data_IF_608255805667
#
_entry.id   IF_608255805667
#
_cell.length_a   1.000
_cell.length_b   1.000
_cell.length_c   1.000
_cell.angle_alpha   90.00
_cell.angle_beta   90.00
_cell.angle_gamma   90.00
#
_symmetry.space_group_name_H-M   'P 1'
#
loop_
_entity.id
_entity.type
_entity.pdbx_description
1 polymer ?
#
# COMPACT_ATOMS: atom_id res chain seq x y z
N UNK A 1 52.84 -17.29 28.86
CA UNK A 1 51.89 -17.90 29.87
C UNK A 1 50.79 -18.08 29.77
N UNK A 2 50.21 -18.81 29.10
CA UNK A 2 48.90 -20.03 29.74
C UNK A 2 47.75 -19.12 29.59
N UNK A 3 46.34 -19.61 28.80
CA UNK A 3 46.03 -21.09 28.17
C UNK A 3 44.56 -20.78 28.16
N UNK A 4 44.31 -21.36 27.20
CA UNK A 4 42.84 -22.03 26.18
C UNK A 4 42.34 -22.04 27.66
N UNK A 5 40.64 -21.86 27.00
CA UNK A 5 39.93 -23.16 27.22
C UNK A 5 38.52 -23.25 26.17
N UNK A 6 38.41 -24.26 25.47
CA UNK A 6 37.89 -24.91 24.37
C UNK A 6 36.19 -25.31 25.12
N UNK A 7 35.44 -24.63 24.86
CA UNK A 7 34.43 -26.12 25.38
C UNK A 7 33.12 -25.98 24.12
N UNK A 8 33.43 -27.41 23.43
CA UNK A 8 32.80 -27.83 22.49
C UNK A 8 30.98 -28.13 23.24
N UNK A 9 30.12 -28.19 22.50
CA UNK A 9 28.95 -28.44 22.93
C UNK A 9 28.01 -29.35 21.71
N UNK A 10 28.38 -30.79 21.27
CA UNK A 10 27.60 -31.24 20.27
C UNK A 10 26.30 -31.60 21.49
N UNK A 11 25.02 -31.94 20.50
CA UNK A 11 24.24 -32.74 20.76
C UNK A 11 23.09 -32.07 19.34
N UNK A 12 23.35 -33.15 18.21
CA UNK A 12 22.13 -34.04 18.00
C UNK A 12 21.10 -34.43 18.09
N UNK A 13 20.06 -34.53 16.77
CA UNK A 13 18.82 -35.30 16.27
C UNK A 13 17.89 -35.41 17.46
N UNK A 14 16.41 -35.28 16.63
CA UNK A 14 15.81 -36.04 16.27
C UNK A 14 14.73 -35.59 14.95
N UNK A 15 14.82 -35.90 14.45
CA UNK A 15 13.54 -36.25 13.12
C UNK A 15 12.45 -37.35 13.90
N UNK A 16 10.96 -36.37 13.29
CA UNK A 16 9.78 -37.33 13.84
C UNK A 16 9.20 -37.35 12.54
N UNK A 17 9.08 -38.00 11.32
CA UNK A 17 8.39 -38.50 10.63
C UNK A 17 6.91 -38.90 10.95
N UNK A 18 5.77 -38.00 10.61
CA UNK A 18 4.41 -38.95 10.70
C UNK A 18 3.91 -38.75 9.26
N UNK A 19 3.47 -39.65 8.78
CA UNK A 19 2.86 -40.14 7.72
C UNK A 19 1.18 -40.85 8.07
N UNK A 20 0.24 -40.10 7.73
CA UNK A 20 -0.95 -41.12 7.95
C UNK A 20 -1.79 -40.98 6.81
N UNK A 21 -1.79 -41.98 6.18
CA UNK A 21 -2.54 -42.43 4.99
C UNK A 21 -4.05 -42.55 5.56
N UNK A 22 -5.07 -42.20 4.56
CA UNK A 22 -5.68 -43.05 3.77
C UNK A 22 -7.37 -43.12 4.48
N UNK A 23 -8.42 -43.12 3.29
CA UNK A 23 -9.25 -43.25 2.92
C UNK A 23 -10.43 -42.70 2.81
N UNK A 24 -10.82 -42.44 1.60
CA UNK A 24 -11.77 -42.95 0.80
C UNK A 24 -12.58 -44.10 0.93
N UNK A 25 -13.38 -44.31 1.30
CA UNK A 25 -14.41 -44.94 -0.40
C UNK A 25 -16.32 -44.94 -0.16
N UNK A 26 -16.92 -44.76 -1.04
CA UNK A 26 -18.00 -45.55 -1.14
C UNK A 26 -19.69 -45.22 -0.89
N UNK A 27 -20.13 -44.69 -1.79
CA UNK A 27 -21.27 -45.71 -2.82
C UNK A 27 -21.81 -46.09 -2.03
N UNK A 28 -23.23 -45.37 -2.41
CA UNK A 28 -24.84 -46.14 -2.17
C UNK A 28 -25.37 -45.63 -2.95
N UNK A 29 -26.47 -45.73 -3.82
CA UNK A 29 -27.13 -46.67 -4.47
C UNK A 29 -28.34 -46.40 -4.34
N UNK A 30 -29.15 -46.35 -4.85
CA UNK A 30 -30.92 -46.47 -4.47
C UNK A 30 -31.81 -45.72 -4.68
N UNK A 31 -32.04 -45.47 -5.27
CA UNK A 31 -33.40 -46.37 -6.63
C UNK A 31 -34.84 -46.18 -6.06
N UNK A 32 -35.80 -45.31 -6.53
CA UNK A 32 -37.12 -46.28 -7.19
C UNK A 32 -37.87 -44.80 -6.69
N UNK A 33 -39.09 -44.76 -7.82
CA UNK A 33 -40.02 -44.46 -7.96
C UNK A 33 -41.60 -44.34 -7.91
N UNK A 34 -41.89 -43.31 -8.48
CA UNK A 34 -43.18 -43.37 -9.17
C UNK A 34 -43.75 -42.44 -8.93
N UNK A 35 -44.49 -41.95 -9.95
CA UNK A 35 -45.46 -41.48 -10.55
C UNK A 35 -46.15 -40.74 -10.20
N UNK A 36 -46.58 -40.14 -10.46
CA UNK A 36 -48.04 -39.50 -10.97
C UNK A 36 -48.35 -38.51 -10.97
N UNK A 37 -48.43 -38.39 -11.63
CA UNK A 37 -49.26 -36.95 -12.45
C UNK A 37 -50.16 -36.15 -11.68
N UNK A 38 -50.36 -35.79 -12.13
CA UNK A 38 -51.40 -34.57 -12.23
C UNK A 38 -51.28 -33.17 -11.33
N UNK A 39 -50.63 -31.99 -12.27
CA UNK A 39 -50.65 -30.72 -11.60
C UNK A 39 -50.28 -29.86 -12.70
N UNK A 40 -50.38 -30.02 -13.43
CA UNK A 40 -49.80 -29.10 -14.74
C UNK A 40 -50.44 -27.98 -14.85
N UNK A 41 -52.07 -28.23 -14.10
CA UNK A 41 -52.95 -26.78 -14.93
C UNK A 41 -52.68 -25.65 -13.58
N UNK A 42 -51.86 -25.74 -12.36
CA UNK A 42 -51.58 -24.62 -11.30
C UNK A 42 -50.36 -24.08 -11.58
N UNK A 43 -49.59 -23.95 -12.65
CA UNK A 43 -48.61 -23.38 -12.56
C UNK A 43 -48.01 -21.95 -13.48
N UNK A 44 -49.33 -21.97 -14.40
CA UNK A 44 -49.24 -21.15 -15.83
C UNK A 44 -50.21 -19.74 -14.99
N UNK A 45 -50.28 -19.67 -13.57
CA UNK A 45 -50.96 -18.56 -13.04
C UNK A 45 -50.06 -17.37 -12.29
N UNK A 46 -49.39 -18.43 -12.26
CA UNK A 46 -48.18 -17.07 -10.78
C UNK A 46 -47.03 -16.73 -11.95
N UNK A 47 -47.25 -16.70 -13.14
CA UNK A 47 -45.98 -16.30 -14.01
C UNK A 47 -46.89 -14.41 -14.75
N UNK A 48 -47.93 -13.78 -14.51
CA UNK A 48 -47.90 -12.88 -14.57
C UNK A 48 -47.19 -11.85 -14.23
N UNK A 49 -46.13 -11.21 -15.49
CA UNK A 49 -45.02 -10.25 -15.09
C UNK A 49 -45.39 -9.27 -14.16
N UNK A 50 -44.89 -9.30 -13.22
CA UNK A 50 -44.54 -7.74 -12.49
C UNK A 50 -44.13 -7.02 -14.08
N UNK A 51 -44.93 -5.68 -13.86
CA UNK A 51 -43.96 -4.48 -14.87
C UNK A 51 -42.44 -4.33 -14.09
N UNK A 52 -41.57 -4.28 -14.76
CA UNK A 52 -40.16 -3.73 -14.19
C UNK A 52 -39.99 -2.31 -13.62
N UNK A 53 -40.44 -2.37 -11.97
CA UNK A 53 -40.32 -1.23 -11.19
C UNK A 53 -39.35 -0.46 -12.11
N UNK A 54 -39.42 0.52 -12.40
CA UNK A 54 -38.16 1.69 -13.11
C UNK A 54 -37.16 1.53 -11.97
N UNK A 55 -35.89 1.34 -11.42
CA UNK A 55 -34.72 1.15 -10.45
C UNK A 55 -34.95 2.38 -10.62
N UNK A 56 -35.13 3.05 -9.36
CA UNK A 56 -34.83 4.21 -8.84
C UNK A 56 -33.54 3.95 -8.38
N UNK A 57 -32.70 5.22 -9.44
CA UNK A 57 -31.48 5.28 -9.28
C UNK A 57 -31.19 5.80 -8.17
N UNK A 58 -30.80 5.32 -6.92
CA UNK A 58 -30.14 5.97 -5.66
C UNK A 58 -29.47 6.59 -6.34
N UNK A 59 -29.86 7.90 -5.75
CA UNK A 59 -28.90 9.05 -5.95
C UNK A 59 -27.48 8.90 -5.62
N UNK A 60 -26.78 8.79 -6.31
CA UNK A 60 -25.27 8.51 -6.56
C UNK A 60 -24.37 9.66 -5.02
N UNK A 61 -24.26 9.36 -4.22
CA UNK A 61 -23.88 10.23 -3.13
C UNK A 61 -22.74 10.94 -3.83
N UNK A 62 -23.07 12.39 -4.17
CA UNK A 62 -22.08 13.14 -4.22
C UNK A 62 -21.16 13.05 -3.44
N UNK A 63 -20.12 12.72 -3.39
CA UNK A 63 -19.10 12.98 -2.91
C UNK A 63 -18.88 14.24 -2.49
N UNK A 64 -19.02 14.99 -1.55
CA UNK A 64 -18.40 16.47 -1.57
C UNK A 64 -16.88 16.55 -1.47
N UNK A 65 -16.72 17.33 -2.62
CA UNK A 65 -15.92 17.72 -3.06
C UNK A 65 -14.47 17.44 -2.07
N UNK A 66 -14.06 16.39 -1.87
CA UNK A 66 -12.45 16.49 -0.95
C UNK A 66 -11.32 17.70 -1.40
N UNK A 67 -11.77 19.14 -0.15
CA UNK A 67 -10.66 19.76 0.00
C UNK A 67 -9.61 18.94 -0.11
N UNK A 68 -8.54 19.09 -0.85
CA UNK A 68 -7.08 18.64 -0.55
C UNK A 68 -6.33 19.83 0.45
N UNK A 69 -5.92 19.19 1.29
CA UNK A 69 -5.01 20.04 2.27
C UNK A 69 -3.55 19.70 1.79
N UNK A 70 -3.06 20.85 1.47
CA UNK A 70 -1.66 20.60 0.97
C UNK A 70 -0.58 21.36 2.33
N UNK A 71 0.55 20.99 2.65
CA UNK A 71 1.23 21.35 3.36
C UNK A 71 2.51 21.82 2.63
N UNK A 72 3.35 23.26 2.63
CA UNK A 72 4.64 23.25 1.75
C UNK A 72 5.15 23.25 2.61
N UNK A 73 6.35 22.91 1.91
CA UNK A 73 8.01 22.55 2.83
C UNK A 73 8.77 23.77 2.03
N UNK A 74 9.97 24.47 3.07
CA UNK A 74 10.90 25.29 2.68
C UNK A 74 11.71 24.68 2.02
N UNK A 75 12.41 24.83 0.85
CA UNK A 75 13.21 24.37 -0.09
C UNK A 75 13.95 23.60 0.75
N UNK A 76 14.86 22.49 -0.12
CA UNK A 76 15.76 21.59 0.26
C UNK A 76 17.30 21.90 -0.75
N UNK A 77 18.43 22.02 -0.60
CA UNK A 77 19.90 21.90 -0.77
C UNK A 77 20.47 21.16 -0.71
N UNK A 78 20.69 19.71 -1.53
CA UNK A 78 21.44 19.00 -1.56
C UNK A 78 22.72 18.42 -2.35
N UNK A 79 23.82 18.36 -1.76
CA UNK A 79 24.69 17.40 -2.74
C UNK A 79 23.94 15.63 -3.09
N UNK A 80 24.24 15.73 -4.50
CA UNK A 80 24.19 14.64 -4.95
C UNK A 80 25.29 13.71 -5.14
N UNK A 81 25.37 12.38 -5.10
CA UNK A 81 26.61 11.57 -5.39
C UNK A 81 26.92 11.84 -6.80
N UNK A 82 27.69 11.82 -7.36
CA UNK A 82 28.29 12.01 -8.62
C UNK A 82 29.99 11.93 -8.28
N UNK A 83 30.37 10.69 -9.46
CA UNK A 83 31.49 10.52 -9.77
C UNK A 83 32.61 11.43 -10.75
N UNK A 84 31.61 12.55 -11.43
CA UNK A 84 32.37 13.51 -12.42
C UNK A 84 32.16 15.01 -11.62
N UNK A 85 32.04 15.42 -10.83
CA UNK A 85 31.82 16.61 -9.68
C UNK A 85 31.16 16.51 -8.87
N UNK A 86 31.01 17.97 -8.16
CA UNK A 86 30.09 18.29 -7.23
C UNK A 86 28.42 18.71 -8.39
N UNK A 87 27.19 18.37 -7.90
CA UNK A 87 26.14 18.45 -8.63
C UNK A 87 25.37 19.29 -6.85
N UNK A 88 24.51 19.59 -7.42
CA UNK A 88 23.44 20.58 -6.26
C UNK A 88 22.29 20.12 -6.85
N UNK A 89 21.42 19.29 -5.76
CA UNK A 89 20.13 20.05 -6.39
C UNK A 89 19.32 20.32 -5.43
N UNK A 90 18.37 21.56 -6.07
CA UNK A 90 17.16 22.49 -5.31
C UNK A 90 16.17 21.69 -5.59
N UNK A 91 15.07 21.12 -4.45
CA UNK A 91 13.72 21.25 -4.48
C UNK A 91 13.26 21.94 -3.75
N UNK A 92 12.05 22.24 -4.34
CA UNK A 92 10.84 22.74 -3.33
C UNK A 92 9.17 21.88 -3.50
N UNK A 93 8.98 21.23 -2.36
CA UNK A 93 7.90 20.43 -2.40
C UNK A 93 7.03 21.24 -1.76
N UNK A 94 5.70 20.66 -1.90
CA UNK A 94 4.43 20.36 -1.05
C UNK A 94 3.73 19.48 -1.28
N UNK A 95 3.32 18.70 0.29
CA UNK A 95 2.45 17.49 0.20
C UNK A 95 0.91 17.27 0.60
N UNK A 96 0.23 16.64 -0.43
CA UNK A 96 -0.99 16.39 0.02
C UNK A 96 -1.52 15.62 0.96
N UNK A 97 -2.06 15.78 2.06
CA UNK A 97 -3.01 15.13 3.10
C UNK A 97 -4.16 14.49 3.04
N UNK A 98 -4.35 13.80 3.61
CA UNK A 98 -5.66 12.99 3.40
C UNK A 98 -6.49 13.82 4.57
N UNK A 99 -5.98 14.46 5.78
CA UNK A 99 -6.85 15.14 6.56
C UNK A 99 -6.27 16.44 7.19
N UNK A 100 -6.94 17.55 7.35
CA UNK A 100 -7.18 18.50 7.99
C UNK A 100 -6.02 18.83 9.39
N UNK A 101 -6.52 17.85 10.06
CA UNK A 101 -6.07 17.38 11.51
C UNK A 101 -4.84 17.16 11.60
N UNK A 102 -3.69 16.33 10.03
CA UNK A 102 -2.79 16.90 10.10
C UNK A 102 -1.82 17.46 10.47
N UNK A 103 -2.12 18.72 10.12
CA UNK A 103 -1.62 20.00 10.00
C UNK A 103 -0.55 20.05 11.45
N UNK A 104 -1.50 19.85 12.37
CA UNK A 104 -0.58 20.47 13.35
C UNK A 104 0.44 19.09 13.69
N UNK A 105 0.25 18.23 13.50
CA UNK A 105 1.07 16.87 13.84
C UNK A 105 2.35 17.24 12.73
N UNK A 106 2.27 17.64 11.42
CA UNK A 106 3.48 17.94 10.51
C UNK A 106 4.58 18.63 11.36
N UNK A 107 3.55 20.00 11.50
CA UNK A 107 4.22 21.58 11.99
C UNK A 107 5.10 21.12 13.22
N UNK A 108 4.38 20.36 14.20
CA UNK A 108 5.02 19.58 15.63
C UNK A 108 6.41 18.75 15.21
N UNK A 109 6.41 17.90 14.04
CA UNK A 109 7.47 17.21 13.06
C UNK A 109 8.14 17.33 12.44
N UNK A 110 8.11 19.06 12.53
CA UNK A 110 8.49 19.99 10.97
C UNK A 110 10.27 18.61 11.00
N UNK A 111 11.34 19.28 12.22
CA UNK A 111 12.49 19.11 11.92
C UNK A 111 12.80 17.55 11.60
N UNK A 112 12.27 16.69 12.31
CA UNK A 112 12.64 14.79 11.80
C UNK A 112 11.94 14.60 10.92
N UNK A 113 10.75 15.09 10.32
CA UNK A 113 10.65 14.86 9.38
C UNK A 113 11.69 15.69 7.95
N UNK A 114 11.65 17.16 7.80
CA UNK A 114 12.72 17.08 7.19
C UNK A 114 14.19 16.75 6.95
N UNK A 115 14.40 16.46 8.32
CA UNK A 115 15.65 15.12 8.14
C UNK A 115 15.69 14.03 7.63
N UNK A 116 14.64 13.59 7.57
CA UNK A 116 14.28 12.43 6.71
C UNK A 116 14.40 12.38 5.60
N UNK A 117 13.83 13.57 5.01
CA UNK A 117 13.57 14.32 3.10
C UNK A 117 15.18 13.78 3.11
N UNK A 118 15.92 15.40 4.04
CA UNK A 118 17.40 15.61 3.67
C UNK A 118 18.10 13.93 3.08
N UNK A 119 17.92 13.08 4.67
CA UNK A 119 18.72 11.92 3.93
C UNK A 119 18.73 11.22 2.88
N UNK A 120 17.09 11.53 2.71
CA UNK A 120 17.11 10.34 1.10
C UNK A 120 17.51 11.64 0.10
N UNK A 121 17.63 12.53 0.13
CA UNK A 121 17.83 13.41 -1.06
C UNK A 121 19.55 13.48 -1.58
N UNK A 122 19.95 13.54 -0.60
CA UNK A 122 21.57 13.07 0.06
C UNK A 122 21.84 11.88 -0.89
N UNK A 123 21.23 11.12 -0.70
CA UNK A 123 21.72 9.50 -0.82
C UNK A 123 20.92 9.28 -2.45
N UNK A 124 20.87 10.36 -2.69
CA UNK A 124 20.63 10.51 -4.48
C UNK A 124 21.66 10.41 -5.46
N UNK A 125 21.36 9.73 -6.57
CA UNK A 125 22.71 10.02 -7.53
C UNK A 125 22.26 10.90 -8.72
N UNK A 126 23.51 12.07 -9.17
CA UNK A 126 22.97 12.81 -10.10
C UNK A 126 22.34 11.32 -11.69
N UNK A 127 22.65 10.49 -11.70
CA UNK A 127 21.91 9.79 -13.05
C UNK A 127 20.21 9.46 -12.47
N UNK A 128 20.36 8.98 -11.32
CA UNK A 128 18.95 8.65 -10.73
C UNK A 128 17.86 9.76 -10.80
N UNK A 129 18.40 11.16 -10.90
CA UNK A 129 17.50 12.53 -11.18
C UNK A 129 17.49 13.38 -12.19
N UNK A 130 17.90 12.94 -12.83
CA UNK A 130 17.94 13.45 -14.30
C UNK A 130 17.15 12.29 -15.36
N UNK A 131 16.66 10.95 -14.90
CA UNK A 131 16.11 9.83 -15.15
C UNK A 131 14.10 10.87 -15.14
N UNK A 132 13.68 10.67 -16.34
CA UNK A 132 12.30 10.68 -16.37
C UNK A 132 11.18 10.24 -14.56
N UNK A 133 11.75 8.78 -14.87
CA UNK A 133 11.38 7.91 -13.59
C UNK A 133 11.55 7.91 -12.52
N UNK A 134 13.02 8.77 -12.27
CA UNK A 134 13.54 8.85 -10.93
C UNK A 134 13.20 9.73 -10.04
N UNK A 135 12.52 11.05 -10.90
CA UNK A 135 11.26 11.95 -10.11
C UNK A 135 10.25 11.43 -9.89
N UNK A 136 9.90 10.40 -10.71
CA UNK A 136 8.67 10.08 -10.04
C UNK A 136 8.88 8.74 -8.73
N UNK A 137 9.71 8.39 -9.26
CA UNK A 137 10.16 6.62 -7.83
C UNK A 137 10.73 8.30 -6.32
N UNK A 138 11.56 9.33 -6.81
CA UNK A 138 11.49 9.95 -5.83
C UNK A 138 10.28 10.63 -5.00
N UNK A 139 9.12 11.28 -5.41
CA UNK A 139 7.77 11.25 -4.91
C UNK A 139 7.43 10.30 -4.26
N UNK A 140 7.28 8.99 -5.08
CA UNK A 140 7.32 7.77 -4.26
C UNK A 140 7.77 7.43 -2.89
N UNK A 141 8.91 7.38 -2.78
CA UNK A 141 9.58 7.03 -2.09
C UNK A 141 9.73 8.10 -0.61
N UNK A 142 9.34 9.27 -1.18
CA UNK A 142 9.25 10.03 0.02
C UNK A 142 8.23 9.91 0.43
N UNK A 143 6.95 10.29 0.16
CA UNK A 143 5.54 9.91 0.65
C UNK A 143 5.77 8.90 1.54
N UNK A 144 6.72 7.25 1.17
CA UNK A 144 6.31 6.11 1.64
C UNK A 144 7.02 6.42 3.22
N UNK A 145 7.87 7.09 3.16
CA UNK A 145 9.05 7.92 4.25
C UNK A 145 8.44 8.61 5.14
N UNK A 146 7.36 9.51 4.54
CA UNK A 146 7.07 10.12 5.47
C UNK A 146 5.26 10.02 6.63
N UNK A 147 4.88 8.62 5.75
CA UNK A 147 3.87 7.66 6.14
C UNK A 147 4.06 6.45 7.18
N UNK A 148 5.68 6.11 6.92
CA UNK A 148 6.04 5.80 7.90
C UNK A 148 6.50 6.22 9.60
N UNK A 149 6.66 7.75 9.74
CA UNK A 149 7.02 8.58 10.81
C UNK A 149 5.42 8.99 11.48
N UNK A 150 4.27 9.40 10.59
CA UNK A 150 3.05 9.62 10.95
C UNK A 150 2.27 8.69 11.30
N UNK A 151 1.05 9.22 12.03
CA UNK A 151 0.37 8.35 12.85
C UNK A 151 -1.32 8.59 12.65
N UNK A 152 -1.39 10.11 12.12
CA UNK A 152 -2.55 11.02 12.83
C UNK A 152 -3.24 10.64 11.17
N UNK A 153 -2.70 10.15 10.25
CA UNK A 153 -3.34 10.13 8.50
C UNK A 153 -2.47 9.90 7.42
N UNK A 154 -2.25 10.30 6.19
CA UNK A 154 -1.19 10.10 5.15
C UNK A 154 -1.22 11.43 4.47
N UNK A 155 0.08 11.29 3.75
CA UNK A 155 0.38 11.89 2.43
C UNK A 155 -0.09 10.86 1.29
N UNK A 156 -0.96 11.68 0.93
CA UNK A 156 -1.15 11.07 -0.42
C UNK A 156 -0.58 11.11 -1.37
N UNK A 157 -0.12 12.28 -2.11
CA UNK A 157 1.25 12.35 -2.72
C UNK A 157 2.13 13.72 -2.62
N UNK A 158 3.31 13.76 -3.49
CA UNK A 158 4.35 14.46 -3.70
C UNK A 158 4.25 15.57 -4.70
N UNK A 159 3.95 16.62 -4.09
CA UNK A 159 4.25 17.74 -5.68
C UNK A 159 5.47 18.78 -5.69
N UNK A 160 6.19 18.39 -6.21
CA UNK A 160 7.76 19.40 -6.80
C UNK A 160 7.08 20.76 -7.43
N UNK A 161 7.33 21.63 -6.97
CA UNK A 161 6.77 22.80 -7.31
C UNK A 161 8.21 23.77 -7.96
N UNK A 162 9.48 22.98 -7.77
CA UNK A 162 10.65 23.71 -8.09
C UNK A 162 11.49 22.33 -8.12
N UNK A 163 12.45 21.78 -8.94
CA UNK A 163 13.62 21.05 -8.98
C UNK A 163 14.38 21.31 -10.34
N UNK A 164 15.54 21.33 -10.05
CA UNK A 164 16.95 22.10 -10.69
C UNK A 164 18.15 21.34 -10.25
N UNK A 165 18.60 21.13 -10.76
CA UNK A 165 20.14 20.19 -10.48
C UNK A 165 21.06 21.26 -11.49
N UNK A 166 21.93 21.57 -10.75
CA UNK A 166 22.89 22.67 -10.98
C UNK A 166 24.67 21.77 -10.60
#
# INVERSE_FOLDING_TARGET
>A
MAAAEKKKNDSKDDLEENEDEGKDPSEKKGSKXXXXXXGTAAYFVFFKSKPPVAGEKKPAAQEKPKVSVFWPLDPFIVNLIDNEGERYLKVVMQMELSDQAMLAEMKLQTPKLRDTILDLLSSKTYKEMIDPLGKQRLRDEIAMRMNMNITGGKVLKVYFTEFVIQ
#
